data_IF_745344346837
#
_entry.id   IF_745344346837
#
_cell.length_a   1.000
_cell.length_b   1.000
_cell.length_c   1.000
_cell.angle_alpha   90.00
_cell.angle_beta   90.00
_cell.angle_gamma   90.00
#
_symmetry.space_group_name_H-M   'P 1'
#
loop_
_entity.id
_entity.type
_entity.pdbx_description
1 polymer ?
#
# COMPACT_ATOMS: atom_id res chain seq x y z
N UNK A 1 -3.67 -12.09 14.00
CA UNK A 1 -2.88 -11.28 13.50
C UNK A 1 -2.78 -10.04 13.38
N UNK A 2 -1.91 -9.13 13.54
CA UNK A 2 -1.84 -7.46 13.64
C UNK A 2 -2.48 -7.32 12.22
N UNK A 3 -3.37 -6.18 12.07
CA UNK A 3 -3.25 -5.41 10.49
C UNK A 3 -2.42 -5.00 10.22
N UNK A 4 -2.08 -5.43 8.81
CA UNK A 4 -0.90 -4.69 7.73
C UNK A 4 -1.59 -3.28 7.29
N UNK A 5 -0.85 -2.07 7.42
CA UNK A 5 -1.21 -1.05 6.74
C UNK A 5 -0.39 -0.84 5.90
N UNK A 6 -1.20 -0.47 4.68
CA UNK A 6 -0.27 0.01 3.25
C UNK A 6 -0.41 1.26 2.71
N UNK A 7 0.11 1.90 1.59
CA UNK A 7 -0.55 2.38 0.59
C UNK A 7 0.06 2.05 -0.86
N UNK A 8 -1.26 2.03 -1.43
CA UNK A 8 -0.86 1.53 -2.74
C UNK A 8 -0.96 2.94 -3.87
N UNK A 9 -0.08 2.65 -4.58
CA UNK A 9 -0.13 3.48 -5.76
C UNK A 9 -0.10 2.67 -7.17
N UNK A 10 -1.44 3.47 -7.93
CA UNK A 10 -1.83 2.78 -9.35
C UNK A 10 -2.07 3.76 -10.54
N UNK A 11 -1.61 2.70 -11.75
CA UNK A 11 -2.14 4.06 -12.98
C UNK A 11 -3.00 3.66 -13.65
N UNK A 12 -3.86 4.23 -14.41
CA UNK A 12 -4.82 3.70 -15.51
C UNK A 12 -5.30 2.54 -15.80
N UNK A 13 -4.39 1.64 -15.88
CA UNK A 13 -4.66 0.16 -16.56
C UNK A 13 -5.34 -0.84 -15.23
N UNK A 14 -4.82 -0.30 -13.81
CA UNK A 14 -5.85 -1.03 -12.81
C UNK A 14 -6.50 0.07 -11.79
N UNK A 15 -6.77 0.84 -12.39
CA UNK A 15 -8.15 1.65 -11.61
C UNK A 15 -9.29 0.85 -11.57
N UNK A 16 -9.54 0.22 -12.96
CA UNK A 16 -10.80 -0.23 -13.61
C UNK A 16 -10.85 -1.65 -13.22
N UNK A 17 -9.31 -2.43 -12.80
CA UNK A 17 -9.31 -3.82 -12.42
C UNK A 17 -10.01 -4.15 -10.89
N UNK A 18 -10.74 -4.91 -10.28
CA UNK A 18 -11.47 -5.14 -9.40
C UNK A 18 -10.26 -6.07 -8.43
N UNK A 19 -8.89 -5.21 -8.39
CA UNK A 19 -7.77 -5.70 -7.58
C UNK A 19 -8.14 -6.46 -5.91
N UNK A 20 -9.06 -5.03 -5.04
CA UNK A 20 -9.81 -5.32 -3.81
C UNK A 20 -10.56 -6.51 -3.54
N UNK A 21 -11.53 -6.67 -4.64
CA UNK A 21 -12.21 -8.22 -4.50
C UNK A 21 -11.35 -9.45 -4.86
N UNK A 22 -10.12 -9.30 -5.67
CA UNK A 22 -9.24 -10.08 -5.87
C UNK A 22 -8.53 -10.71 -4.54
N UNK A 23 -8.39 -9.86 -3.31
CA UNK A 23 -7.56 -9.86 -2.34
C UNK A 23 -8.48 -10.86 -1.69
N UNK A 24 -9.81 -10.05 -1.33
CA UNK A 24 -10.77 -11.01 -0.28
C UNK A 24 -11.16 -12.46 -1.37
N UNK A 25 -11.32 -12.34 -2.59
CA UNK A 25 -11.86 -13.52 -2.83
C UNK A 25 -10.55 -15.11 -2.93
N UNK A 26 -9.55 -14.45 -3.73
CA UNK A 26 -8.67 -15.24 -3.90
C UNK A 26 -7.47 -15.75 -2.84
N UNK A 27 -7.34 -14.76 -1.80
CA UNK A 27 -6.59 -14.75 -0.72
C UNK A 27 -6.85 -14.66 0.97
N UNK A 28 -8.55 -15.08 0.80
CA UNK A 28 -9.37 -14.63 1.83
C UNK A 28 -8.86 -13.63 3.08
N UNK A 29 -8.68 -12.36 2.74
CA UNK A 29 -8.53 -11.34 3.14
C UNK A 29 -9.08 -10.00 3.42
N UNK A 30 -9.28 -10.13 4.56
CA UNK A 30 -10.41 -8.75 5.21
C UNK A 30 -9.88 -7.65 5.05
N UNK A 31 -10.31 -6.62 3.88
CA UNK A 31 -9.38 -5.79 3.60
C UNK A 31 -10.29 -4.41 4.30
N UNK A 32 -9.90 -3.33 4.63
CA UNK A 32 -10.59 -1.84 4.84
C UNK A 32 -9.96 -0.77 4.46
N UNK A 33 -10.71 0.11 3.31
CA UNK A 33 -10.65 1.30 3.03
C UNK A 33 -10.23 2.56 3.69
N UNK A 34 -9.17 3.02 4.40
CA UNK A 34 -8.85 3.76 4.86
C UNK A 34 -8.89 5.00 4.28
N UNK A 35 -8.33 5.09 2.72
CA UNK A 35 -8.28 6.39 2.11
C UNK A 35 -7.99 5.63 0.55
N UNK A 36 -8.85 6.60 -0.49
CA UNK A 36 -8.94 5.97 -2.09
C UNK A 36 -8.68 7.73 -2.63
N UNK A 37 -7.93 7.78 -3.13
CA UNK A 37 -7.43 8.99 -4.10
C UNK A 37 -7.37 8.65 -5.90
N UNK A 38 -8.89 8.62 -6.26
CA UNK A 38 -8.40 9.07 -7.83
C UNK A 38 -8.53 9.39 -8.65
N UNK A 39 -7.44 10.56 -9.46
CA UNK A 39 -7.51 11.67 -10.18
C UNK A 39 -8.34 11.38 -11.12
N UNK A 40 -8.46 12.19 -12.48
CA UNK A 40 -9.18 12.50 -13.55
C UNK A 40 -8.42 11.44 -14.73
N UNK A 41 -7.22 11.48 -14.75
CA UNK A 41 -6.27 10.09 -15.52
C UNK A 41 -6.28 8.60 -14.82
N UNK A 42 -7.56 8.76 -14.05
CA UNK A 42 -7.30 7.49 -13.57
C UNK A 42 -6.11 6.83 -12.52
N UNK A 43 -4.88 7.26 -12.23
CA UNK A 43 -3.78 7.60 -11.38
C UNK A 43 -4.51 7.20 -9.96
N UNK A 44 -4.04 6.31 -9.07
CA UNK A 44 -4.83 6.87 -7.67
C UNK A 44 -3.73 6.11 -6.48
N UNK A 45 -4.42 6.43 -5.33
CA UNK A 45 -3.41 6.33 -4.62
C UNK A 45 -4.56 5.80 -3.60
N UNK A 46 -4.56 5.05 -2.60
CA UNK A 46 -5.14 3.79 -1.83
C UNK A 46 -4.36 3.38 -0.66
N UNK A 47 -4.80 4.27 0.49
CA UNK A 47 -4.36 3.19 2.09
C UNK A 47 -5.44 2.67 2.75
N UNK A 48 -4.74 1.05 2.83
CA UNK A 48 -5.53 -0.03 3.13
C UNK A 48 -5.05 -0.84 4.31
N UNK A 49 -5.99 -1.11 5.16
CA UNK A 49 -5.09 -2.01 6.28
C UNK A 49 -6.41 -3.42 5.59
N UNK A 50 -5.25 -4.45 6.00
CA UNK A 50 -5.39 -5.48 5.19
C UNK A 50 -5.11 -7.06 6.84
N UNK A 51 -5.66 -7.85 6.66
CA UNK A 51 -5.85 -8.77 7.76
C UNK A 51 -5.95 -10.10 7.09
N UNK A 52 -5.29 -11.14 7.24
CA UNK A 52 -5.06 -12.32 6.72
C UNK A 52 -3.85 -13.25 7.32
N UNK A 53 -3.83 -14.32 6.86
CA UNK A 53 -2.89 -15.18 6.69
C UNK A 53 -2.18 -15.19 5.66
N UNK A 54 -3.15 -15.08 4.57
CA UNK A 54 -2.11 -14.77 3.01
C UNK A 54 -2.03 -13.47 2.51
N UNK A 55 -1.88 -12.40 3.56
CA UNK A 55 -1.28 -11.00 3.38
C UNK A 55 -0.17 -11.18 2.30
N UNK A 56 1.04 -11.57 2.40
CA UNK A 56 1.82 -11.38 1.61
C UNK A 56 1.62 -11.64 0.59
N UNK A 57 0.99 -12.82 0.38
CA UNK A 57 0.08 -13.68 -1.01
C UNK A 57 -0.10 -12.39 -1.98
N UNK A 58 -1.58 -11.88 -1.26
CA UNK A 58 -2.29 -11.00 -1.97
C UNK A 58 -1.44 -9.50 -2.22
N UNK A 59 -0.17 -9.47 -1.05
CA UNK A 59 0.39 -8.15 -1.41
C UNK A 59 1.31 -8.27 -2.62
N UNK A 60 1.80 -9.25 -2.77
CA UNK A 60 3.03 -10.00 -4.07
C UNK A 60 1.89 -9.89 -5.32
N UNK A 61 0.56 -10.43 -4.94
CA UNK A 61 -0.23 -10.13 -6.42
C UNK A 61 -0.26 -8.59 -6.78
N UNK A 62 -0.87 -7.82 -6.34
CA UNK A 62 -0.56 -6.09 -6.38
C UNK A 62 0.83 -6.46 -6.90
N UNK A 63 1.48 -6.25 -6.43
CA UNK A 63 3.33 -5.81 -7.05
C UNK A 63 3.24 -6.48 -8.48
N UNK A 64 3.23 -7.74 -8.92
CA UNK A 64 2.82 -8.77 -10.26
C UNK A 64 1.88 -7.97 -11.14
N UNK A 65 0.73 -7.11 -10.51
CA UNK A 65 0.17 -6.50 -11.51
C UNK A 65 0.83 -4.85 -11.80
N UNK A 66 1.91 -4.72 -11.64
CA UNK A 66 2.10 -3.44 -11.49
C UNK A 66 2.10 -2.13 -9.96
N UNK A 67 1.44 -2.28 -9.06
CA UNK A 67 0.76 -1.63 -8.50
C UNK A 67 1.78 -1.57 -6.93
N UNK A 68 2.09 -0.10 -7.00
CA UNK A 68 3.41 -0.35 -5.89
C UNK A 68 2.58 -0.04 -4.67
N UNK A 69 3.44 -0.98 -3.76
CA UNK A 69 3.04 -1.33 -2.18
C UNK A 69 4.19 -1.02 -1.70
N UNK A 70 3.58 -0.15 -0.70
CA UNK A 70 4.75 0.15 0.53
C UNK A 70 3.54 0.09 1.94
N UNK A 71 4.53 0.21 2.69
CA UNK A 71 4.26 -0.57 3.88
C UNK A 71 3.90 0.89 4.56
N UNK A 72 2.89 0.94 5.43
CA UNK A 72 2.77 2.65 6.26
C UNK A 72 3.32 1.90 7.32
N UNK A 73 4.52 1.94 7.42
CA UNK A 73 5.29 1.82 8.65
C UNK A 73 6.16 3.14 8.65
N UNK A 74 5.88 4.10 9.32
CA UNK A 74 6.46 5.49 9.49
C UNK A 74 7.87 5.05 9.78
N UNK A 75 8.56 4.47 9.45
CA UNK A 75 10.20 4.76 9.60
C UNK A 75 10.99 5.82 9.07
N UNK A 76 10.94 6.87 9.94
CA UNK A 76 12.28 7.93 9.19
C UNK A 76 13.39 7.54 9.18
N UNK A 77 13.43 6.78 7.93
CA UNK A 77 14.87 6.32 7.28
C UNK A 77 15.49 7.55 7.04
N UNK A 78 16.68 7.70 8.36
CA UNK A 78 18.34 8.51 8.26
C UNK A 78 19.19 8.07 6.43
N UNK A 79 18.57 9.21 5.82
CA UNK A 79 20.16 9.08 5.08
C UNK A 79 21.25 9.59 5.42
N UNK A 80 22.32 8.49 5.70
CA UNK A 80 23.13 9.00 6.36
C UNK A 80 24.39 9.94 5.90
N UNK A 81 24.32 9.69 4.44
CA UNK A 81 24.77 10.69 3.49
C UNK A 81 24.40 12.10 3.18
N UNK A 82 23.21 12.66 3.50
CA UNK A 82 22.90 13.78 3.40
C UNK A 82 22.18 14.69 5.33
N UNK A 83 22.46 13.37 5.83
CA UNK A 83 22.23 14.22 7.73
C UNK A 83 23.35 14.89 7.78
N UNK A 84 22.94 15.80 8.24
CA UNK A 84 23.08 17.00 8.72
C UNK A 84 23.30 17.26 10.30
N UNK A 85 22.48 16.11 10.75
CA UNK A 85 22.32 16.24 12.86
C UNK A 85 22.06 17.13 13.13
N UNK A 86 20.51 17.72 12.31
CA UNK A 86 19.98 18.64 13.02
C UNK A 86 18.62 18.44 13.78
N UNK A 87 18.15 17.43 13.77
CA UNK A 87 17.09 16.66 14.64
C UNK A 87 15.77 16.57 14.58
N UNK A 88 15.76 17.65 13.06
CA UNK A 88 14.28 17.95 12.53
C UNK A 88 13.36 16.86 12.21
N UNK A 89 13.85 15.44 12.00
CA UNK A 89 13.17 14.49 11.65
C UNK A 89 13.05 13.81 12.66
N UNK A 90 13.44 13.87 13.96
CA UNK A 90 13.24 12.51 15.52
C UNK A 90 11.90 13.06 16.36
N UNK A 91 10.83 14.04 15.15
CA UNK A 91 10.00 14.26 16.13
C UNK A 91 8.25 13.52 15.69
#
# INVERSE_FOLDING_TARGET
>A
MSPKRIVLRFGTDISVKPIVYRLVKDYDLVVNIVKADVNPQKEGTMILEVIGDQSEAGLNYLRNLGVSVQALNQEIIRNEEKCVMCGACTG
#
